data_IF_061634313100
#
_entry.id   IF_061634313100
#
_cell.length_a   1.000
_cell.length_b   1.000
_cell.length_c   1.000
_cell.angle_alpha   90.00
_cell.angle_beta   90.00
_cell.angle_gamma   90.00
#
_symmetry.space_group_name_H-M   'P 1'
#
loop_
_entity.id
_entity.type
_entity.pdbx_description
1 polymer ?
#
# COMPACT_ATOMS: atom_id res chain seq x y z
N UNK A 1 3.48 34.43 0.38
CA UNK A 1 1.76 33.79 -0.04
C UNK A 1 2.33 33.06 -2.15
N UNK A 2 3.21 33.06 -2.36
CA UNK A 2 3.79 33.04 -3.38
C UNK A 2 3.93 32.29 -4.29
N UNK A 3 4.42 30.81 -3.33
CA UNK A 3 5.09 29.77 -3.52
C UNK A 3 3.91 28.46 -4.33
N UNK A 4 2.94 28.39 -3.82
CA UNK A 4 1.97 27.20 -3.95
C UNK A 4 1.18 27.11 -5.53
N UNK A 5 1.53 28.61 -6.07
CA UNK A 5 0.74 28.66 -7.62
C UNK A 5 1.86 27.71 -8.78
N UNK A 6 3.16 27.86 -8.17
CA UNK A 6 4.06 26.80 -8.71
C UNK A 6 3.79 25.53 -9.39
N UNK A 7 3.38 24.98 -8.04
CA UNK A 7 3.54 23.71 -8.22
C UNK A 7 2.46 22.74 -8.93
N UNK A 8 1.28 23.70 -8.43
CA UNK A 8 0.08 23.08 -9.83
C UNK A 8 0.03 22.97 -11.12
N UNK A 9 1.16 23.88 -11.62
CA UNK A 9 1.14 24.05 -13.04
C UNK A 9 1.94 22.74 -13.62
N UNK A 10 3.63 22.63 -13.25
CA UNK A 10 4.34 21.22 -13.35
C UNK A 10 3.53 19.92 -13.50
N UNK A 11 2.64 19.84 -12.25
CA UNK A 11 2.25 18.54 -12.19
C UNK A 11 0.98 18.18 -13.43
N UNK A 12 -0.28 19.42 -13.87
CA UNK A 12 -0.89 19.14 -15.20
C UNK A 12 -0.15 18.99 -16.35
N UNK A 13 1.02 18.71 -16.34
CA UNK A 13 1.99 19.29 -17.43
C UNK A 13 2.28 17.25 -18.36
N UNK A 14 2.63 16.68 -16.67
CA UNK A 14 2.44 15.35 -17.37
C UNK A 14 1.40 14.35 -17.60
N UNK A 15 -0.08 14.07 -17.31
CA UNK A 15 -1.03 13.93 -17.64
C UNK A 15 -0.93 13.93 -19.36
N UNK A 16 -0.83 14.93 -19.54
CA UNK A 16 -0.93 14.77 -21.29
C UNK A 16 0.12 14.26 -22.22
N UNK A 17 0.94 13.34 -21.55
CA UNK A 17 2.15 12.44 -21.95
C UNK A 17 1.64 10.67 -22.50
N UNK A 18 0.85 10.63 -21.30
CA UNK A 18 0.51 8.95 -20.87
C UNK A 18 -0.80 8.48 -22.09
N UNK A 19 -1.28 9.78 -22.88
CA UNK A 19 -2.67 9.03 -23.76
C UNK A 19 -2.05 8.94 -25.11
N UNK A 20 -1.82 7.82 -25.06
CA UNK A 20 -2.01 7.34 -26.97
C UNK A 20 -1.46 5.80 -26.66
N UNK A 21 -2.11 4.56 -27.03
CA UNK A 21 -2.36 3.63 -27.69
C UNK A 21 -3.37 2.67 -27.53
N UNK A 22 -4.21 2.13 -28.17
CA UNK A 22 -4.69 1.23 -28.35
C UNK A 22 -4.80 0.44 -29.33
N UNK A 23 -4.10 -1.08 -29.08
CA UNK A 23 -4.05 -1.94 -30.32
C UNK A 23 -4.23 -3.23 -29.67
N UNK A 24 -5.50 -4.08 -30.57
CA UNK A 24 -5.77 -5.40 -30.27
C UNK A 24 -5.24 -6.07 -31.23
N UNK A 25 -4.92 -7.11 -30.88
CA UNK A 25 -4.32 -8.38 -31.84
C UNK A 25 -5.23 -9.90 -30.73
N UNK A 26 -5.67 -10.54 -31.15
CA UNK A 26 -6.47 -11.79 -30.90
C UNK A 26 -5.13 -12.60 -31.47
N UNK A 27 -5.09 -13.92 -30.72
CA UNK A 27 -4.06 -15.50 -31.55
C UNK A 27 -4.83 -16.49 -30.31
N UNK A 28 -5.36 -17.35 -31.10
CA UNK A 28 -5.43 -18.45 -30.62
C UNK A 28 -4.46 -19.39 -30.56
N UNK A 29 -3.98 -20.31 -29.92
CA UNK A 29 -3.60 -21.32 -29.89
C UNK A 29 -4.08 -22.53 -28.73
N UNK A 30 -4.61 -23.63 -29.98
CA UNK A 30 -4.37 -25.36 -29.17
C UNK A 30 -3.66 -25.97 -28.82
N UNK A 31 -3.46 -26.09 -27.64
CA UNK A 31 -2.38 -27.61 -27.46
C UNK A 31 -2.67 -28.43 -26.12
N UNK A 32 -2.94 -29.56 -26.89
CA UNK A 32 -2.79 -30.88 -26.39
C UNK A 32 -1.94 -31.27 -25.25
N UNK A 33 -2.80 -32.15 -24.25
CA UNK A 33 -2.03 -33.07 -23.87
C UNK A 33 -1.11 -33.15 -22.43
N UNK A 34 -1.65 -33.94 -21.41
CA UNK A 34 -1.06 -35.25 -20.74
C UNK A 34 -1.62 -35.49 -19.68
N UNK A 35 -1.95 -36.27 -19.96
CA UNK A 35 -2.53 -37.20 -18.12
C UNK A 35 -0.80 -37.95 -17.56
N UNK A 36 -0.79 -37.29 -15.98
CA UNK A 36 -0.14 -38.89 -15.44
C UNK A 36 -0.60 -38.59 -14.04
N UNK A 37 -0.80 -39.96 -13.00
CA UNK A 37 -1.12 -40.04 -11.82
C UNK A 37 0.14 -40.53 -11.07
N UNK A 38 -0.02 -40.16 -9.62
CA UNK A 38 1.01 -40.08 -8.75
C UNK A 38 0.97 -39.72 -7.20
N UNK A 39 0.44 -39.83 -6.50
CA UNK A 39 0.11 -40.09 -5.19
C UNK A 39 1.49 -40.44 -4.66
N UNK A 40 1.98 -39.76 -3.55
CA UNK A 40 1.45 -39.62 -2.07
C UNK A 40 1.65 -38.67 -1.27
N UNK A 41 0.87 -37.98 -0.61
CA UNK A 41 0.72 -37.00 0.83
C UNK A 41 2.26 -36.99 1.41
N UNK A 42 2.74 -36.01 1.76
CA UNK A 42 3.10 -35.76 3.25
C UNK A 42 2.14 -34.45 3.75
N UNK A 43 0.87 -34.33 4.52
CA UNK A 43 0.92 -33.44 5.54
C UNK A 43 1.77 -32.25 5.11
N UNK A 44 1.45 -31.10 4.68
CA UNK A 44 1.96 -29.68 4.98
C UNK A 44 0.57 -29.00 4.51
N UNK A 45 -0.16 -27.87 5.34
CA UNK A 45 -0.74 -27.19 5.24
C UNK A 45 -0.19 -26.40 3.91
N UNK A 46 -1.64 -26.17 3.06
CA UNK A 46 -1.36 -25.97 2.22
C UNK A 46 -1.07 -24.44 1.67
N UNK A 47 -0.04 -24.59 1.36
CA UNK A 47 0.97 -23.25 0.89
C UNK A 47 0.15 -23.33 -0.97
N UNK A 48 -0.48 -22.45 -1.22
CA UNK A 48 -1.56 -22.35 -2.45
C UNK A 48 -0.36 -22.16 -3.39
N UNK A 49 -0.51 -23.13 -4.15
CA UNK A 49 -0.29 -22.91 -5.33
C UNK A 49 -0.82 -21.73 -6.68
N UNK A 50 -0.61 -20.27 -6.07
CA UNK A 50 -1.18 -19.22 -7.11
C UNK A 50 -0.02 -18.51 -7.44
N UNK A 51 0.15 -18.12 -8.23
CA UNK A 51 0.74 -17.16 -8.95
C UNK A 51 0.02 -15.72 -8.56
N UNK A 52 -0.50 -15.57 -7.79
CA UNK A 52 -1.02 -14.46 -6.90
C UNK A 52 0.12 -13.31 -6.77
N UNK A 53 0.42 -12.13 -7.00
CA UNK A 53 0.95 -11.17 -6.57
C UNK A 53 0.43 -11.12 -5.22
N UNK A 54 1.20 -11.07 -3.79
CA UNK A 54 0.36 -10.86 -2.99
C UNK A 54 0.02 -9.73 -2.68
N UNK A 55 0.53 -8.68 -3.37
CA UNK A 55 -0.20 -7.17 -3.36
C UNK A 55 -1.87 -7.18 -3.76
N UNK A 56 -2.42 -8.14 -4.62
CA UNK A 56 -3.78 -7.98 -4.92
C UNK A 56 -4.62 -8.83 -4.09
N UNK A 57 -4.25 -9.41 -3.10
CA UNK A 57 -5.63 -9.68 -2.35
C UNK A 57 -5.27 -8.91 -0.61
N UNK A 58 -5.13 -7.15 -0.38
CA UNK A 58 -4.70 -6.70 0.78
C UNK A 58 -6.49 -6.43 1.19
N UNK A 59 -6.71 -6.90 1.76
CA UNK A 59 -7.62 -6.79 2.93
C UNK A 59 -8.11 -6.91 4.12
N UNK A 60 -8.96 -6.38 4.89
CA UNK A 60 -9.11 -6.26 6.22
C UNK A 60 -8.13 -7.04 7.22
N UNK A 61 -7.96 -8.08 6.93
CA UNK A 61 -7.20 -9.32 7.71
C UNK A 61 -5.97 -9.65 7.35
N UNK A 62 -5.46 -8.87 6.01
CA UNK A 62 -4.06 -9.33 5.77
C UNK A 62 -3.31 -9.24 6.61
N UNK A 63 -2.31 -9.83 6.74
CA UNK A 63 -1.03 -9.97 7.90
C UNK A 63 -0.26 -8.93 7.59
N UNK A 64 0.45 -8.49 8.58
CA UNK A 64 1.55 -7.13 8.72
C UNK A 64 2.29 -6.84 7.83
N UNK A 65 3.47 -8.43 7.96
CA UNK A 65 3.96 -8.35 6.75
C UNK A 65 3.55 -7.90 5.61
N UNK A 66 2.56 -8.95 5.03
CA UNK A 66 2.18 -8.30 4.11
C UNK A 66 1.80 -6.64 3.24
N UNK A 67 1.32 -6.18 4.50
CA UNK A 67 0.81 -4.44 4.30
C UNK A 67 2.32 -3.52 4.45
N UNK A 68 2.88 -4.47 5.14
CA UNK A 68 5.05 -3.80 4.73
C UNK A 68 5.31 -4.15 3.28
N UNK A 69 5.09 -4.82 2.88
CA UNK A 69 5.40 -5.44 1.79
C UNK A 69 4.72 -4.57 0.21
N UNK A 70 3.90 -4.53 0.55
CA UNK A 70 2.56 -4.22 -1.08
C UNK A 70 2.05 -2.71 -0.35
N UNK A 71 1.95 -2.22 0.99
CA UNK A 71 1.08 -1.47 1.59
C UNK A 71 1.44 -0.16 0.79
N UNK A 72 0.58 0.87 0.17
CA UNK A 72 0.75 2.35 -0.54
C UNK A 72 0.43 2.97 0.85
N UNK A 73 1.71 4.25 0.57
CA UNK A 73 1.82 5.51 1.82
C UNK A 73 0.40 6.19 1.70
N UNK A 74 -0.11 6.62 3.02
CA UNK A 74 -1.22 7.11 2.89
C UNK A 74 -1.08 8.26 2.32
N UNK A 75 -2.13 8.65 1.01
CA UNK A 75 -2.67 10.01 1.20
C UNK A 75 -3.05 10.79 1.96
N UNK A 76 -2.43 12.17 1.77
CA UNK A 76 -3.31 12.94 3.09
C UNK A 76 -4.42 13.54 2.41
N UNK A 77 -4.75 13.45 1.17
CA UNK A 77 -6.03 13.94 0.83
C UNK A 77 -7.28 12.52 0.81
N UNK A 78 -6.61 11.25 1.02
CA UNK A 78 -7.71 10.52 0.75
C UNK A 78 -8.86 11.20 2.05
N UNK A 79 -10.18 10.93 2.25
CA UNK A 79 -11.07 10.78 2.72
C UNK A 79 -10.80 9.90 4.31
N UNK A 80 -10.32 9.32 4.48
CA UNK A 80 -9.14 8.21 5.90
C UNK A 80 -8.50 9.39 6.38
N UNK A 81 -7.60 9.87 5.67
CA UNK A 81 -6.63 10.89 6.11
C UNK A 81 -7.17 12.07 6.59
N UNK A 82 -7.99 12.47 5.82
CA UNK A 82 -9.13 13.66 5.74
C UNK A 82 -9.75 13.92 6.97
N UNK A 83 -10.33 12.49 7.68
CA UNK A 83 -11.17 11.99 8.74
C UNK A 83 -10.46 12.10 10.02
N UNK A 84 -9.11 11.67 9.82
CA UNK A 84 -7.89 11.59 10.91
C UNK A 84 -7.42 12.83 11.54
N UNK A 85 -7.48 13.88 10.33
CA UNK A 85 -6.49 15.08 10.35
C UNK A 85 -5.04 14.48 10.00
N UNK A 86 -4.71 13.83 9.46
CA UNK A 86 -3.47 13.48 9.19
C UNK A 86 -2.81 14.04 8.50
N UNK A 87 -1.50 14.05 8.96
CA UNK A 87 -0.55 15.69 8.69
C UNK A 87 0.93 14.49 8.37
N UNK A 88 1.52 14.54 7.38
CA UNK A 88 2.53 14.25 6.70
C UNK A 88 3.65 15.40 6.24
N UNK A 89 4.34 15.86 6.63
CA UNK A 89 4.67 15.68 8.33
C UNK A 89 4.17 16.14 9.33
N UNK A 90 4.39 15.73 10.69
CA UNK A 90 3.77 16.16 11.33
C UNK A 90 3.63 17.47 11.81
N UNK A 91 3.07 18.39 11.98
CA UNK A 91 3.22 20.14 12.55
C UNK A 91 3.47 20.24 14.11
N UNK A 92 3.53 18.80 14.69
CA UNK A 92 3.37 19.35 16.34
C UNK A 92 4.93 18.50 16.80
N UNK A 93 5.49 19.36 17.83
CA UNK A 93 7.02 18.84 17.80
C UNK A 93 6.50 18.13 18.78
N UNK A 94 7.78 16.55 18.65
CA UNK A 94 7.75 15.25 19.42
C UNK A 94 6.34 14.42 19.45
N UNK A 95 5.63 15.16 18.60
CA UNK A 95 4.33 13.83 18.17
C UNK A 95 4.48 13.28 16.70
N UNK A 96 4.63 12.09 16.53
CA UNK A 96 4.96 11.56 15.29
C UNK A 96 4.63 10.34 15.82
N UNK A 97 4.09 9.37 14.58
CA UNK A 97 3.70 8.04 14.09
C UNK A 97 4.76 7.36 14.62
N UNK A 98 5.82 7.55 14.59
CA UNK A 98 7.28 6.79 15.06
C UNK A 98 7.14 7.00 17.11
N UNK A 99 6.47 7.21 17.26
CA UNK A 99 6.26 7.59 19.05
C UNK A 99 4.70 6.98 19.17
N UNK A 100 4.20 6.71 18.36
CA UNK A 100 2.74 6.31 18.88
C UNK A 100 2.02 5.16 19.40
N UNK A 101 1.07 4.83 19.91
CA UNK A 101 1.19 3.11 20.58
C UNK A 101 0.13 2.65 19.46
N UNK A 102 -0.13 2.85 18.20
CA UNK A 102 -0.85 2.24 17.27
C UNK A 102 -0.11 2.13 15.95
N UNK A 103 1.41 2.51 16.07
CA UNK A 103 2.03 2.49 14.99
C UNK A 103 3.10 0.85 15.17
N UNK A 104 3.16 0.12 14.01
CA UNK A 104 3.07 -1.15 14.18
C UNK A 104 4.46 -1.54 13.14
N UNK A 105 5.06 -0.72 12.65
CA UNK A 105 5.92 -0.38 11.74
C UNK A 105 7.57 -0.87 12.53
N UNK A 106 8.36 -1.51 12.31
CA UNK A 106 9.71 -1.46 12.96
C UNK A 106 10.44 -0.25 13.45
N UNK A 107 11.27 -0.09 14.31
CA UNK A 107 11.95 0.73 14.80
C UNK A 107 13.20 1.22 14.05
N UNK A 108 12.81 2.43 13.06
CA UNK A 108 13.69 3.02 12.30
C UNK A 108 12.95 3.43 11.05
N UNK A 109 12.35 2.73 10.87
CA UNK A 109 12.02 2.82 9.83
C UNK A 109 10.93 3.57 8.97
N UNK A 110 10.91 4.20 7.99
CA UNK A 110 10.56 5.96 7.24
C UNK A 110 8.72 5.61 7.07
N UNK A 111 8.31 4.41 7.28
CA UNK A 111 6.95 4.26 7.06
C UNK A 111 6.44 2.92 7.73
N UNK A 112 5.84 2.52 8.15
CA UNK A 112 5.03 1.38 8.52
C UNK A 112 3.65 1.35 8.78
N UNK A 113 2.76 0.11 9.18
CA UNK A 113 1.30 0.08 9.44
C UNK A 113 0.71 0.65 10.74
N UNK A 114 -0.11 0.91 10.49
CA UNK A 114 -1.12 2.05 11.65
C UNK A 114 -2.19 1.37 11.64
N UNK A 115 -3.41 0.94 12.72
CA UNK A 115 -4.00 0.00 13.26
C UNK A 115 -5.51 1.09 12.98
N UNK A 116 -5.41 2.20 12.13
CA UNK A 116 -6.11 3.48 12.03
C UNK A 116 -5.92 3.15 10.17
N UNK A 117 -4.71 2.61 9.38
CA UNK A 117 -4.81 2.64 8.44
C UNK A 117 -4.48 1.47 8.32
N UNK A 118 -5.34 -0.15 8.04
CA UNK A 118 -5.27 -1.62 8.15
C UNK A 118 -4.43 -1.90 7.01
N UNK A 119 -4.68 -1.32 5.48
CA UNK A 119 -4.59 -1.21 4.65
C UNK A 119 -3.17 -0.29 3.69
N UNK A 120 -2.54 0.34 4.57
CA UNK A 120 -1.80 1.50 3.77
C UNK A 120 -0.40 1.76 5.20
N UNK A 121 0.35 2.15 4.64
CA UNK A 121 1.75 2.80 5.23
C UNK A 121 1.70 3.99 5.77
N UNK A 122 1.17 4.32 6.85
CA UNK A 122 1.98 5.77 7.98
C UNK A 122 3.20 6.03 7.48
N UNK A 123 3.71 7.38 7.63
CA UNK A 123 5.17 7.90 7.27
C UNK A 123 5.25 8.03 8.52
N UNK A 124 6.26 7.50 9.29
CA UNK A 124 7.04 7.36 10.56
C UNK A 124 6.82 8.77 11.46
N UNK A 125 7.21 9.94 10.39
CA UNK A 125 7.22 11.10 10.95
C UNK A 125 5.65 11.96 11.11
N UNK A 126 4.63 11.58 10.44
CA UNK A 126 3.04 11.71 10.23
C UNK A 126 2.13 11.85 11.67
N UNK A 127 1.36 12.83 11.72
CA UNK A 127 0.56 12.67 12.81
C UNK A 127 -1.14 12.70 12.54
N UNK A 128 -1.69 11.98 13.27
CA UNK A 128 -3.36 12.41 13.20
C UNK A 128 -4.18 12.34 14.30
N UNK A 129 -5.11 12.78 14.45
CA UNK A 129 -6.03 13.12 15.96
C UNK A 129 -5.91 12.45 16.51
N UNK A 130 -6.05 10.81 16.12
CA UNK A 130 -6.04 9.93 17.85
C UNK A 130 -4.48 9.49 17.89
N UNK A 131 -3.82 10.10 17.42
CA UNK A 131 -2.29 10.03 18.33
C UNK A 131 -2.54 9.62 19.76
N UNK A 132 -1.56 8.80 20.17
CA UNK A 132 -1.37 8.89 21.70
C UNK A 132 0.22 8.32 21.81
N UNK A 133 0.67 8.58 22.86
CA UNK A 133 2.38 8.36 23.17
C UNK A 133 2.24 7.23 23.74
N UNK A 134 3.70 6.16 23.07
CA UNK A 134 4.12 5.03 23.75
C UNK A 134 4.53 5.06 25.24
#
# INVERSE_FOLDING_TARGET
MRSRAREFILYRRDFLKYGFASAATASLIAGCGSGDSGTPSPSTPPMGDDTADPCDSITPFTPLEQVEACGELVDPASDSAVRLAYEQPSTRPSESCANCSFYEGQQGSVSGQCSFFPQQLVAANAWCSVYRPV
#
